data_IF_122690158822
#
_entry.id   IF_122690158822
#
_cell.length_a   1.000
_cell.length_b   1.000
_cell.length_c   1.000
_cell.angle_alpha   90.00
_cell.angle_beta   90.00
_cell.angle_gamma   90.00
#
_symmetry.space_group_name_H-M   'P 1'
#
loop_
_entity.id
_entity.type
_entity.pdbx_description
1 polymer ?
#
# COMPACT_ATOMS: atom_id res chain seq x y z
N UNK A 1 17.89 2.48 10.31
CA UNK A 1 16.19 2.26 9.52
C UNK A 1 15.41 1.80 11.22
N UNK A 2 14.91 1.01 11.05
CA UNK A 2 13.96 0.06 12.17
C UNK A 2 14.00 0.36 13.43
N UNK A 3 13.08 1.10 13.80
CA UNK A 3 13.36 0.62 15.32
C UNK A 3 12.55 -0.01 16.59
N UNK A 4 12.77 -0.50 17.57
CA UNK A 4 12.04 -0.85 18.53
C UNK A 4 10.25 -0.81 18.85
N UNK A 5 9.58 -1.87 18.21
CA UNK A 5 7.73 -1.87 18.21
C UNK A 5 7.75 -1.35 20.01
N UNK A 6 8.81 -2.11 20.59
CA UNK A 6 8.27 -2.43 22.00
C UNK A 6 8.92 -1.23 23.10
N UNK A 7 10.08 -0.58 22.82
CA UNK A 7 10.84 0.28 23.38
C UNK A 7 11.51 1.82 22.74
N UNK A 8 11.35 1.45 21.42
CA UNK A 8 11.62 2.97 20.45
C UNK A 8 12.85 3.28 20.06
N UNK A 9 14.08 1.86 20.85
CA UNK A 9 15.10 2.31 20.41
C UNK A 9 15.69 1.67 19.31
N UNK A 10 16.59 2.73 18.90
CA UNK A 10 16.88 1.53 17.59
C UNK A 10 17.23 0.48 17.80
N UNK A 11 17.00 -0.39 16.23
CA UNK A 11 17.40 -1.86 16.05
C UNK A 11 18.74 -1.91 15.27
N UNK A 12 19.50 -2.67 15.40
CA UNK A 12 20.78 -2.98 14.75
C UNK A 12 20.63 -4.22 14.35
N UNK A 13 21.39 -4.57 12.93
CA UNK A 13 22.08 -5.81 12.67
C UNK A 13 22.59 -6.84 13.49
N UNK A 14 22.36 -7.96 13.67
CA UNK A 14 22.89 -9.11 14.37
C UNK A 14 23.01 -10.33 13.84
N UNK A 15 23.78 -10.30 13.19
CA UNK A 15 23.21 -12.15 12.40
C UNK A 15 22.66 -12.03 11.59
N UNK A 16 21.60 -12.65 11.95
CA UNK A 16 20.03 -12.85 11.25
C UNK A 16 19.01 -12.07 11.99
N UNK A 17 18.93 -11.12 12.99
CA UNK A 17 18.38 -10.33 13.94
C UNK A 17 18.45 -9.06 14.25
N UNK A 18 17.63 -8.57 13.95
CA UNK A 18 17.49 -7.59 14.73
C UNK A 18 17.54 -7.36 16.12
N UNK A 19 18.31 -6.68 16.52
CA UNK A 19 18.15 -6.49 18.48
C UNK A 19 18.48 -4.51 18.83
N UNK A 20 18.09 -4.53 20.07
CA UNK A 20 18.16 -3.30 20.43
C UNK A 20 18.76 -3.31 21.58
N UNK A 21 19.12 -1.90 22.17
CA UNK A 21 19.99 -2.14 23.41
C UNK A 21 19.33 -1.96 24.43
N UNK A 22 18.03 -2.55 24.42
CA UNK A 22 17.54 -3.13 25.61
C UNK A 22 17.05 -4.40 25.57
N UNK A 23 18.21 -4.89 24.25
CA UNK A 23 17.79 -6.62 24.18
C UNK A 23 16.29 -7.60 23.66
N UNK A 24 15.90 -6.54 23.01
CA UNK A 24 14.68 -7.19 22.14
C UNK A 24 15.16 -7.53 21.34
N UNK A 25 14.62 -8.71 20.59
CA UNK A 25 15.58 -9.29 19.51
C UNK A 25 13.94 -9.65 18.14
N UNK A 26 14.27 -9.27 17.18
CA UNK A 26 13.51 -9.98 16.07
C UNK A 26 14.17 -10.27 14.74
N UNK A 27 13.79 -11.87 14.80
CA UNK A 27 13.88 -12.59 13.36
C UNK A 27 13.90 -12.47 12.26
N UNK A 28 14.68 -11.92 11.60
CA UNK A 28 14.54 -11.94 9.80
C UNK A 28 13.95 -13.73 9.89
N UNK A 29 12.77 -13.71 8.79
CA UNK A 29 12.34 -14.86 8.18
C UNK A 29 13.22 -15.34 7.33
N UNK A 30 13.23 -16.50 6.79
CA UNK A 30 14.31 -16.99 5.65
C UNK A 30 13.72 -16.27 4.29
N UNK A 31 12.39 -15.92 4.45
CA UNK A 31 12.26 -14.98 2.58
C UNK A 31 12.53 -13.96 2.97
N UNK A 32 12.68 -12.90 4.14
CA UNK A 32 13.99 -11.76 4.16
C UNK A 32 12.98 -10.68 4.50
N UNK A 33 11.84 -11.09 4.83
CA UNK A 33 11.21 -10.01 6.38
C UNK A 33 11.39 -10.09 7.33
N UNK A 34 11.20 -8.58 8.26
CA UNK A 34 11.10 -9.38 9.79
C UNK A 34 10.03 -8.88 10.26
N UNK A 35 9.29 -9.51 11.36
CA UNK A 35 7.77 -9.17 11.72
C UNK A 35 8.12 -7.73 13.31
N UNK A 36 7.81 -7.26 12.86
CA UNK A 36 8.11 -5.65 13.53
C UNK A 36 6.41 -5.27 14.25
N UNK A 37 5.24 -6.05 14.03
CA UNK A 37 4.17 -5.71 14.23
C UNK A 37 4.05 -6.99 16.11
N UNK A 38 3.88 -5.68 17.09
CA UNK A 38 3.65 -6.78 18.42
C UNK A 38 1.85 -6.85 18.27
N UNK A 39 1.92 -8.31 19.00
CA UNK A 39 0.92 -8.94 18.88
C UNK A 39 -0.36 -8.15 19.93
N UNK A 40 0.34 -6.92 20.44
CA UNK A 40 -1.03 -6.28 21.09
C UNK A 40 -1.77 -4.95 19.94
N UNK A 41 -1.48 -4.73 19.31
CA UNK A 41 -1.45 -4.22 18.05
C UNK A 41 -2.28 -4.73 17.44
N UNK A 42 -2.37 -6.16 16.84
CA UNK A 42 -3.28 -6.63 16.08
C UNK A 42 -4.72 -6.74 16.65
N UNK A 43 -5.44 -6.14 15.66
CA UNK A 43 -6.94 -5.98 15.82
C UNK A 43 -8.10 -7.36 15.29
N UNK A 44 -7.61 -8.36 14.57
CA UNK A 44 -7.86 -9.44 14.81
C UNK A 44 -6.68 -10.66 14.60
N UNK A 45 -6.78 -11.42 14.38
CA UNK A 45 -6.27 -12.67 13.78
C UNK A 45 -5.17 -12.67 12.47
N UNK A 46 -5.92 -12.39 11.59
CA UNK A 46 -5.33 -12.19 10.04
C UNK A 46 -6.25 -10.93 9.77
N UNK A 47 -4.93 -10.08 10.13
CA UNK A 47 -5.16 -8.94 9.38
C UNK A 47 -5.02 -8.58 8.51
N UNK A 48 -5.73 -7.92 7.33
CA UNK A 48 -5.22 -7.72 5.88
C UNK A 48 -6.03 -8.53 5.00
N UNK A 49 -5.36 -8.78 3.99
CA UNK A 49 -6.32 -9.13 2.77
C UNK A 49 -6.05 -11.13 3.09
N UNK A 50 -6.65 -11.64 2.48
CA UNK A 50 -6.43 -13.39 2.38
C UNK A 50 -4.90 -13.66 1.98
N UNK A 51 -4.97 -15.05 1.57
CA UNK A 51 -3.85 -15.34 0.33
C UNK A 51 -4.53 -15.26 -1.11
N UNK A 52 -5.66 -16.04 -1.06
CA UNK A 52 -6.25 -15.65 -2.59
C UNK A 52 -6.71 -14.05 -2.87
N UNK A 53 -6.79 -13.53 -1.75
CA UNK A 53 -6.93 -12.16 -2.63
C UNK A 53 -5.58 -11.21 -3.06
N UNK A 54 -4.46 -11.58 -2.00
CA UNK A 54 -3.06 -11.20 -2.51
C UNK A 54 -2.91 -12.02 -3.86
N UNK A 55 -2.83 -13.09 -3.83
CA UNK A 55 -2.56 -13.78 -5.48
C UNK A 55 -3.87 -13.53 -6.78
N UNK A 56 -4.47 -12.98 -6.78
CA UNK A 56 -5.17 -12.44 -7.45
C UNK A 56 -4.79 -11.08 -7.89
N UNK A 57 -4.52 -10.37 -6.90
CA UNK A 57 -3.80 -9.17 -6.66
C UNK A 57 -2.83 -9.17 -7.77
N UNK A 58 -2.16 -10.26 -7.49
CA UNK A 58 -0.24 -9.88 -8.10
C UNK A 58 -0.45 -10.63 -9.45
N UNK A 59 -1.35 -11.48 -9.44
CA UNK A 59 -1.87 -11.67 -11.07
C UNK A 59 -2.89 -10.66 -11.88
N UNK A 60 -3.23 -9.86 -11.63
CA UNK A 60 -3.73 -8.73 -11.93
C UNK A 60 -3.11 -7.45 -12.46
N UNK A 61 -1.96 -6.96 -11.15
CA UNK A 61 -1.15 -6.24 -11.16
C UNK A 61 -0.50 -6.33 -12.33
N UNK A 62 0.52 -7.57 -12.16
CA UNK A 62 1.69 -7.91 -13.04
C UNK A 62 1.28 -8.06 -14.46
N UNK A 63 0.18 -8.21 -15.12
CA UNK A 63 -0.54 -7.49 -16.34
C UNK A 63 -0.78 -6.42 -16.74
N UNK A 64 -0.13 -5.07 -15.61
CA UNK A 64 -0.45 -4.29 -16.33
C UNK A 64 -1.49 -3.20 -16.31
N UNK A 65 -2.64 -3.61 -15.58
CA UNK A 65 -3.91 -3.25 -15.50
C UNK A 65 -3.85 -1.79 -15.09
N UNK A 66 -2.83 -1.64 -14.03
CA UNK A 66 -2.88 -0.27 -13.10
C UNK A 66 -1.33 0.50 -13.51
N UNK A 67 -1.07 0.11 -13.98
CA UNK A 67 0.81 0.62 -14.84
C UNK A 67 0.59 2.28 -14.54
N UNK A 68 -0.46 2.54 -15.38
CA UNK A 68 -1.28 3.93 -15.49
C UNK A 68 -1.02 5.00 -13.51
N UNK A 69 -1.48 3.83 -12.95
CA UNK A 69 -1.76 4.60 -11.56
C UNK A 69 -0.26 4.56 -11.30
N UNK A 70 0.38 3.33 -11.21
CA UNK A 70 2.54 3.66 -11.03
C UNK A 70 3.03 4.44 -11.74
N UNK A 71 2.78 4.47 -12.69
CA UNK A 71 3.29 6.04 -13.24
C UNK A 71 3.15 7.28 -13.03
N UNK A 72 2.32 8.09 -12.71
CA UNK A 72 1.36 8.79 -12.39
C UNK A 72 2.26 8.71 -10.62
N UNK A 73 2.48 8.14 -10.64
CA UNK A 73 2.74 8.31 -8.82
C UNK A 73 4.43 8.27 -8.61
N UNK A 74 4.76 7.32 -9.66
CA UNK A 74 6.42 7.64 -9.68
C UNK A 74 6.96 9.02 -10.15
N UNK A 75 5.63 9.79 -11.32
CA UNK A 75 6.12 10.77 -12.22
C UNK A 75 5.98 11.98 -10.60
N UNK A 76 5.31 11.96 -9.74
CA UNK A 76 4.87 12.80 -8.74
C UNK A 76 5.89 12.44 -7.60
N UNK A 77 6.63 11.63 -7.04
CA UNK A 77 7.70 11.30 -6.88
C UNK A 77 8.57 11.94 -7.30
N UNK A 78 8.89 11.71 -8.76
CA UNK A 78 10.61 12.48 -8.78
C UNK A 78 9.69 13.94 -9.08
N UNK A 79 8.77 14.78 -9.06
CA UNK A 79 8.59 16.39 -9.56
C UNK A 79 8.81 16.84 -7.75
N UNK A 80 8.47 15.98 -7.21
CA UNK A 80 7.93 16.82 -5.90
C UNK A 80 8.83 16.40 -4.22
N UNK A 81 9.48 15.02 -4.70
CA UNK A 81 10.60 14.51 -4.05
C UNK A 81 12.14 15.52 -4.18
N UNK A 82 12.90 15.90 -3.14
CA UNK A 82 13.65 17.11 -3.19
C UNK A 82 15.16 16.01 -2.78
N UNK A 83 14.73 14.79 -1.95
CA UNK A 83 15.44 14.03 -2.31
C UNK A 83 15.39 12.53 -2.13
N UNK A 84 16.11 11.49 -1.95
CA UNK A 84 15.85 10.16 -2.72
C UNK A 84 17.00 8.97 -1.60
N UNK A 85 16.84 9.92 -0.41
CA UNK A 85 17.82 8.87 0.58
C UNK A 85 16.65 7.55 0.92
N UNK A 86 15.78 7.77 1.45
CA UNK A 86 14.91 6.76 1.87
C UNK A 86 13.29 7.00 1.27
N UNK A 87 12.44 5.57 0.85
CA UNK A 87 10.97 5.91 0.59
C UNK A 87 10.73 4.85 1.41
N UNK A 88 9.46 5.25 1.73
CA UNK A 88 8.73 3.97 2.10
C UNK A 88 7.49 3.43 2.01
N UNK A 89 6.80 2.56 1.35
CA UNK A 89 5.74 1.96 0.97
C UNK A 89 4.78 1.67 2.49
N UNK A 90 4.37 2.39 2.49
CA UNK A 90 3.04 1.98 3.69
C UNK A 90 1.70 1.58 3.33
N UNK A 91 1.20 0.21 3.65
CA UNK A 91 0.38 -0.94 2.66
C UNK A 91 1.03 -1.29 1.26
N UNK A 92 2.01 -2.29 1.76
CA UNK A 92 3.04 -2.31 -0.23
C UNK A 92 1.95 -3.41 -0.45
N UNK A 93 1.20 -4.30 0.13
CA UNK A 93 0.85 -5.10 -0.62
C UNK A 93 1.72 -6.25 -0.39
N UNK A 94 1.53 -6.57 -1.96
CA UNK A 94 2.15 -7.91 -2.87
C UNK A 94 3.48 -7.38 -3.34
N UNK A 95 3.89 -6.15 -3.00
CA UNK A 95 5.21 -5.07 -3.42
C UNK A 95 4.79 -4.73 -4.99
N UNK A 96 3.64 -5.06 -5.19
CA UNK A 96 3.84 -4.25 -6.70
C UNK A 96 4.29 -2.93 -7.23
N UNK A 97 3.57 -1.97 -6.49
CA UNK A 97 3.28 -0.76 -6.47
C UNK A 97 5.24 -0.18 -5.96
N UNK A 98 5.22 -1.25 -5.14
CA UNK A 98 6.83 -0.75 -3.95
C UNK A 98 7.62 -0.97 -5.12
N UNK A 99 8.33 -2.12 -5.68
CA UNK A 99 8.80 -2.38 -6.66
C UNK A 99 9.23 -1.47 -8.30
N UNK A 100 7.74 -1.23 -8.84
CA UNK A 100 7.71 -0.56 -9.38
C UNK A 100 8.04 0.79 -9.35
N UNK A 101 7.81 1.41 -8.25
CA UNK A 101 8.38 2.69 -7.93
C UNK A 101 10.50 3.10 -7.77
N UNK A 102 10.19 1.43 -7.08
CA UNK A 102 11.67 1.56 -6.82
C UNK A 102 12.63 1.91 -8.21
N UNK A 103 12.11 1.23 -9.23
CA UNK A 103 12.70 0.60 -10.44
C UNK A 103 12.76 2.19 -11.32
N UNK A 104 11.65 2.65 -10.83
CA UNK A 104 11.21 4.26 -12.00
C UNK A 104 12.28 5.12 -10.87
N UNK A 105 12.24 4.70 -9.77
CA UNK A 105 13.30 6.03 -8.68
C UNK A 105 14.64 5.80 -8.39
N UNK A 106 15.29 6.48 -8.44
CA UNK A 106 16.38 6.07 -7.74
C UNK A 106 16.76 6.11 -6.04
N UNK A 107 16.21 5.52 -4.96
CA UNK A 107 15.89 5.72 -3.83
C UNK A 107 17.33 4.76 -3.24
N UNK A 108 17.98 5.16 -2.00
CA UNK A 108 19.11 4.91 -2.11
C UNK A 108 18.76 3.37 -1.14
N UNK A 109 17.40 4.04 -0.23
CA UNK A 109 17.06 2.45 0.34
C UNK A 109 15.37 2.64 0.37
N UNK A 110 15.18 1.43 0.43
CA UNK A 110 13.86 1.29 -0.01
C UNK A 110 12.69 0.51 1.26
N UNK A 111 11.84 0.90 2.05
CA UNK A 111 11.00 0.07 3.01
C UNK A 111 9.96 0.05 2.17
N UNK A 112 9.21 -1.28 2.57
CA UNK A 112 8.03 -1.79 2.05
C UNK A 112 7.01 -2.71 3.69
N UNK A 113 6.06 -1.63 3.87
CA UNK A 113 5.24 -2.36 5.41
C UNK A 113 4.16 -2.36 4.70
N UNK A 114 3.37 -3.78 5.19
CA UNK A 114 2.55 -4.35 5.40
C UNK A 114 2.06 -4.99 6.68
N UNK A 115 0.42 -4.95 7.18
CA UNK A 115 -0.24 -5.29 8.38
C UNK A 115 -0.39 -7.13 8.05
N UNK A 116 -0.66 -7.64 6.66
CA UNK A 116 -0.62 -9.19 6.11
C UNK A 116 1.15 -9.52 6.19
N UNK A 117 1.36 -10.37 6.87
CA UNK A 117 2.56 -11.31 7.03
C UNK A 117 2.07 -11.46 5.44
N UNK A 118 1.16 -12.50 4.99
CA UNK A 118 1.38 -13.01 4.07
C UNK A 118 1.57 -12.35 2.59
N UNK A 119 1.14 -11.06 2.84
CA UNK A 119 1.14 -9.92 1.74
C UNK A 119 2.96 -9.67 1.55
N UNK A 120 3.59 -9.23 2.95
CA UNK A 120 5.43 -8.94 3.16
C UNK A 120 5.92 -10.09 2.67
N UNK A 121 5.30 -11.44 3.14
CA UNK A 121 6.09 -12.69 2.55
C UNK A 121 6.10 -13.11 0.89
N UNK A 122 4.97 -12.51 0.28
CA UNK A 122 5.01 -13.03 -1.47
C UNK A 122 5.67 -11.04 -1.37
N UNK A 123 6.30 -10.31 -1.27
CA UNK A 123 7.01 -8.84 -1.45
C UNK A 123 8.30 -9.75 -1.52
N UNK A 124 9.18 -10.96 -0.63
CA UNK A 124 10.86 -10.94 -0.59
C UNK A 124 10.90 -12.07 -1.70
N UNK A 125 9.66 -12.46 -2.53
CA UNK A 125 10.12 -13.09 -3.81
C UNK A 125 10.43 -12.53 -5.41
N UNK A 126 10.12 -10.69 -5.05
CA UNK A 126 9.56 -9.98 -6.05
C UNK A 126 11.14 -9.45 -5.61
N UNK A 127 11.24 -8.67 -4.83
CA UNK A 127 12.57 -7.99 -4.41
C UNK A 127 13.59 -8.44 -3.09
N UNK A 128 14.69 -8.11 -3.54
CA UNK A 128 15.54 -9.12 -1.95
C UNK A 128 16.54 -7.89 -1.27
N UNK A 129 16.08 -6.30 -2.23
CA UNK A 129 17.08 -5.54 -1.98
C UNK A 129 16.09 -4.64 -0.83
N UNK A 130 14.58 -4.90 -1.12
CA UNK A 130 13.95 -3.74 -0.05
C UNK A 130 14.28 -4.61 0.97
N UNK A 131 13.93 -3.72 1.77
CA UNK A 131 13.43 -3.96 3.28
C UNK A 131 12.03 -3.64 3.81
N UNK A 132 11.87 -5.52 3.74
CA UNK A 132 10.16 -5.58 4.08
C UNK A 132 9.90 -5.85 5.69
N UNK A 133 8.95 -5.36 6.11
CA UNK A 133 8.59 -5.65 7.42
C UNK A 133 6.92 -5.98 7.20
N UNK A 134 6.78 -6.79 8.86
CA UNK A 134 5.30 -6.89 8.83
C UNK A 134 5.16 -5.69 10.13
N UNK A 135 4.36 -4.44 9.95
CA UNK A 135 3.74 -3.16 10.81
C UNK A 135 2.36 -2.94 10.75
N UNK A 136 2.11 -2.10 11.46
CA UNK A 136 0.90 -1.18 11.06
C UNK A 136 1.11 0.11 10.70
N UNK A 137 0.40 0.37 10.10
CA UNK A 137 0.77 2.06 9.77
C UNK A 137 0.75 3.32 11.04
N UNK A 138 -0.60 2.54 11.57
CA UNK A 138 -0.59 3.74 13.18
C UNK A 138 0.65 3.24 14.12
N UNK A 139 1.59 2.58 13.90
CA UNK A 139 2.89 2.77 14.74
C UNK A 139 4.17 2.18 13.93
N UNK A 140 4.55 2.76 13.23
CA UNK A 140 5.52 2.17 12.08
C UNK A 140 6.82 2.45 12.99
N UNK A 141 7.34 1.37 13.00
CA UNK A 141 8.58 0.73 13.57
C UNK A 141 9.93 1.71 12.59
N UNK A 142 9.67 2.77 12.52
CA UNK A 142 10.59 3.50 11.92
C UNK A 142 11.36 5.01 12.69
N UNK A 143 12.57 5.04 12.38
CA UNK A 143 12.91 6.15 13.04
C UNK A 143 12.23 7.49 12.88
N UNK A 144 12.19 8.60 13.59
CA UNK A 144 11.85 10.36 13.71
C UNK A 144 12.38 10.45 12.29
N UNK A 145 12.16 11.61 11.62
CA UNK A 145 12.72 11.98 10.86
C UNK A 145 13.57 11.65 9.60
N UNK A 146 13.59 10.31 9.40
CA UNK A 146 14.26 9.05 8.66
C UNK A 146 13.92 8.95 6.82
N UNK A 147 12.98 9.24 6.48
CA UNK A 147 12.20 9.37 5.07
C UNK A 147 11.84 10.63 4.19
N UNK A 148 12.30 9.99 3.24
CA UNK A 148 11.67 11.44 2.41
C UNK A 148 10.56 11.45 1.51
N UNK A 149 9.89 10.40 1.37
CA UNK A 149 8.87 10.06 0.30
C UNK A 149 8.17 8.83 0.86
N UNK A 150 7.32 9.08 1.33
CA UNK A 150 5.70 8.01 1.47
C UNK A 150 4.46 8.10 0.54
N UNK A 151 4.57 6.74 0.02
CA UNK A 151 3.35 6.49 -0.96
C UNK A 151 1.90 5.31 0.54
N UNK A 152 1.33 5.99 -0.05
CA UNK A 152 -0.23 5.14 0.44
C UNK A 152 -1.04 4.97 -0.81
N UNK A 153 -1.04 4.05 -1.24
CA UNK A 153 -1.68 3.54 -2.73
C UNK A 153 -2.65 2.62 -2.04
N UNK A 154 -3.92 3.31 -2.13
CA UNK A 154 -5.16 2.22 -1.53
C UNK A 154 -5.14 1.82 -0.12
N UNK A 155 -4.54 2.53 0.64
CA UNK A 155 -4.03 2.12 1.93
C UNK A 155 -4.37 3.44 2.88
N UNK A 156 -4.01 2.97 4.30
CA UNK A 156 -4.98 4.18 5.48
C UNK A 156 -3.87 4.91 5.30
N UNK A 157 -4.31 6.32 5.03
CA UNK A 157 -3.25 7.58 5.81
C UNK A 157 -3.55 7.61 7.07
N UNK A 158 -2.33 7.83 7.84
CA UNK A 158 -1.71 8.40 8.92
C UNK A 158 -0.85 9.17 9.31
N UNK A 159 -1.98 10.70 9.17
CA UNK A 159 -1.22 11.70 9.02
C UNK A 159 0.27 12.03 9.81
N UNK A 160 -0.56 12.19 11.32
CA UNK A 160 0.41 12.19 12.51
C UNK A 160 1.72 10.99 12.70
N UNK A 161 1.52 10.08 12.08
CA UNK A 161 2.48 8.86 12.43
C UNK A 161 3.43 9.07 11.22
N UNK A 162 2.89 9.44 10.05
CA UNK A 162 3.71 9.67 8.65
C UNK A 162 4.54 10.94 8.70
N UNK A 163 4.00 12.00 9.27
CA UNK A 163 4.53 12.95 9.93
C UNK A 163 5.90 12.98 10.47
N UNK A 164 5.62 12.30 11.95
CA UNK A 164 6.79 11.26 12.47
C UNK A 164 7.89 10.66 11.77
N UNK A 165 7.90 10.23 10.77
CA UNK A 165 8.96 9.80 10.55
C UNK A 165 9.31 10.47 9.29
N UNK A 166 8.13 11.11 8.50
CA UNK A 166 9.01 12.28 7.57
C UNK A 166 10.67 12.86 8.02
N UNK A 167 11.20 13.16 7.15
CA UNK A 167 11.96 14.67 7.26
C UNK A 167 11.32 15.80 6.97
N UNK A 168 11.38 16.80 7.24
CA UNK A 168 11.27 18.14 6.93
C UNK A 168 11.39 18.45 5.43
N UNK A 169 10.19 18.99 4.80
CA UNK A 169 10.02 18.96 3.03
C UNK A 169 9.77 17.46 2.88
N UNK A 170 9.99 16.66 3.61
CA UNK A 170 9.53 14.91 2.76
C UNK A 170 8.08 15.17 2.61
N UNK A 171 7.51 14.25 1.37
CA UNK A 171 6.75 14.33 0.83
C UNK A 171 5.35 12.76 1.07
N UNK A 172 4.52 12.73 1.09
CA UNK A 172 3.38 11.86 1.05
C UNK A 172 2.30 11.44 -0.43
N UNK A 173 2.72 10.67 -0.93
CA UNK A 173 1.54 10.64 -1.83
C UNK A 173 0.21 9.25 -2.38
N UNK A 174 -0.17 9.89 -1.37
CA UNK A 174 -1.34 8.69 -1.32
C UNK A 174 -2.46 8.77 -2.91
N UNK A 175 -3.10 7.87 -3.12
CA UNK A 175 -4.09 7.04 -4.15
C UNK A 175 -4.83 7.12 -3.41
N UNK A 176 -6.36 7.40 -3.53
CA UNK A 176 -7.32 6.58 -2.95
C UNK A 176 -8.58 6.67 -4.15
N UNK A 177 -9.96 5.52 -4.53
CA UNK A 177 -10.51 5.03 -5.12
C UNK A 177 -11.61 6.65 -5.22
N UNK A 178 -11.62 6.61 -6.14
CA UNK A 178 -12.81 8.05 -6.43
C UNK A 178 -13.96 7.37 -6.70
N UNK A 179 -14.93 8.72 -6.96
CA UNK A 179 -16.79 7.89 -6.74
C UNK A 179 -17.17 7.30 -8.20
N UNK A 180 -16.21 6.83 -9.46
CA UNK A 180 -16.67 6.73 -10.19
C UNK A 180 -15.33 4.79 -10.32
N UNK A 181 -15.02 5.00 -9.26
CA UNK A 181 -13.75 3.79 -9.99
C UNK A 181 -14.50 2.38 -9.57
N UNK A 182 -14.52 1.61 -10.40
CA UNK A 182 -15.04 0.54 -11.03
C UNK A 182 -16.67 0.65 -10.42
N UNK A 183 -17.15 1.88 -11.29
CA UNK A 183 -18.83 1.91 -11.16
C UNK A 183 -19.74 0.74 -11.92
N UNK A 184 -19.08 0.22 -12.74
CA UNK A 184 -19.57 -0.40 -13.49
C UNK A 184 -19.76 -2.28 -12.79
N UNK A 185 -18.69 -2.29 -11.93
CA UNK A 185 -18.60 -3.75 -11.75
C UNK A 185 -19.63 -3.48 -10.24
N UNK A 186 -19.60 -2.00 -9.74
CA UNK A 186 -20.51 -1.76 -8.28
C UNK A 186 -21.83 -1.96 -8.55
N UNK A 187 -22.33 -1.51 -9.71
CA UNK A 187 -23.49 -1.71 -10.44
C UNK A 187 -24.19 -3.20 -10.70
N UNK A 188 -23.28 -4.34 -10.71
CA UNK A 188 -23.68 -5.67 -10.99
C UNK A 188 -24.10 -6.00 -9.85
N UNK A 189 -22.78 -5.40 -8.37
CA UNK A 189 -23.05 -6.10 -7.34
C UNK A 189 -24.16 -5.26 -6.38
N UNK A 190 -24.52 -4.18 -6.59
CA UNK A 190 -25.11 -3.19 -5.63
C UNK A 190 -26.48 -2.84 -6.34
N UNK A 191 -27.87 -2.94 -5.58
CA UNK A 191 -28.57 -2.45 -6.30
C UNK A 191 -28.70 -1.11 -6.56
N UNK A 192 -28.49 -0.37 -5.76
CA UNK A 192 -28.12 1.00 -5.24
C UNK A 192 -26.78 1.37 -5.11
N UNK A 193 -25.94 1.92 -6.31
CA UNK A 193 -24.56 2.42 -5.79
C UNK A 193 -24.81 3.86 -5.27
N UNK A 194 -24.66 4.17 -4.20
CA UNK A 194 -24.89 5.52 -3.54
C UNK A 194 -23.69 5.59 -3.90
N UNK A 195 -23.48 6.83 -4.41
CA UNK A 195 -22.17 8.11 -5.05
C UNK A 195 -22.11 8.61 -3.23
N UNK A 196 -20.72 7.85 -2.82
CA UNK A 196 -20.36 8.22 -1.40
C UNK A 196 -18.89 9.44 -2.04
N UNK A 197 -19.32 10.73 -1.29
CA UNK A 197 -18.23 11.79 -1.62
C UNK A 197 -17.28 11.17 -0.49
N UNK A 198 -16.21 10.46 -1.03
CA UNK A 198 -15.68 9.91 0.05
C UNK A 198 -14.38 11.10 -0.23
N UNK A 199 -14.46 11.98 1.14
CA UNK A 199 -13.93 12.93 1.35
C UNK A 199 -12.46 12.62 2.12
N UNK A 200 -11.37 13.06 0.57
CA UNK A 200 -10.12 12.48 1.29
C UNK A 200 -10.17 13.04 2.56
N UNK A 201 -9.33 12.17 3.85
CA UNK A 201 -9.31 12.15 4.82
C UNK A 201 -8.41 13.69 4.95
N UNK A 202 -8.78 14.52 6.12
CA UNK A 202 -8.33 16.05 6.32
C UNK A 202 -7.19 15.79 7.11
N UNK A 203 -6.22 16.50 6.15
CA UNK A 203 -4.77 16.56 7.02
C UNK A 203 -4.56 18.01 7.80
N UNK A 204 -5.10 18.69 8.14
CA UNK A 204 -5.49 19.86 8.83
C UNK A 204 -4.05 20.55 8.54
N UNK A 205 -3.55 21.38 9.94
CA UNK A 205 -2.36 21.40 9.52
C UNK A 205 -0.74 20.75 9.77
N UNK A 206 -0.71 19.34 9.73
CA UNK A 206 0.38 18.52 9.30
C UNK A 206 1.17 18.82 8.71
N UNK A 207 0.47 18.61 7.26
CA UNK A 207 0.50 18.84 6.13
C UNK A 207 0.23 20.00 4.62
N UNK A 208 1.58 20.39 3.92
CA UNK A 208 0.66 21.41 2.78
C UNK A 208 0.67 20.71 1.69
N UNK A 209 -0.47 20.69 0.88
CA UNK A 209 -1.10 20.21 -0.21
C UNK A 209 -0.41 20.71 -1.22
N UNK A 210 0.53 20.14 -1.77
CA UNK A 210 1.40 20.33 -3.07
C UNK A 210 0.48 19.93 -4.37
N UNK A 211 -0.25 19.09 -4.68
CA UNK A 211 -0.95 18.55 -5.73
C UNK A 211 -1.74 18.09 -4.90
N UNK A 212 -3.20 18.10 -6.28
CA UNK A 212 -3.75 17.78 -6.27
C UNK A 212 -4.84 17.17 -7.46
N UNK A 213 -5.04 15.86 -8.02
CA UNK A 213 -5.94 15.70 -9.65
C UNK A 213 -6.59 14.26 -9.26
N UNK A 214 -7.05 14.09 -10.61
CA UNK A 214 -7.14 12.57 -11.20
C UNK A 214 -6.13 11.56 -11.81
N UNK A 215 -6.35 10.24 -11.88
CA UNK A 215 -6.00 9.00 -12.83
C UNK A 215 -7.24 8.66 -12.90
N UNK A 216 -7.86 8.94 -14.43
CA UNK A 216 -9.11 8.44 -15.11
C UNK A 216 -8.81 7.72 -16.71
N UNK A 217 -9.21 6.45 -16.66
CA UNK A 217 -8.93 5.82 -17.53
C UNK A 217 -9.95 4.19 -17.94
N UNK A 218 -10.57 3.94 -19.15
CA UNK A 218 -11.06 3.27 -19.27
C UNK A 218 -9.96 1.87 -19.31
N UNK A 219 -10.91 0.79 -18.73
CA UNK A 219 -10.13 -0.63 -18.67
C UNK A 219 -11.38 -1.76 -19.34
N UNK A 220 -11.01 -2.70 -20.16
CA UNK A 220 -11.60 -4.14 -20.66
C UNK A 220 -11.03 -4.60 -19.83
N UNK A 221 -11.69 -5.81 -19.60
CA UNK A 221 -10.98 -6.85 -18.33
C UNK A 221 -11.87 -8.46 -19.14
N UNK A 222 -11.17 -9.69 -19.35
CA UNK A 222 -11.95 -10.68 -19.83
C UNK A 222 -11.17 -11.45 -19.14
N UNK A 223 -11.69 -12.92 -19.11
CA UNK A 223 -10.92 -14.60 -18.46
C UNK A 223 -10.79 -14.58 -17.20
N UNK A 224 -9.24 -14.29 -17.07
CA UNK A 224 -8.87 -14.97 -16.06
C UNK A 224 -8.50 -13.46 -14.84
N UNK A 225 -8.14 -12.57 -15.76
CA UNK A 225 -7.82 -11.11 -15.20
C UNK A 225 -9.33 -10.70 -14.50
N UNK A 226 -10.42 -11.01 -15.07
CA UNK A 226 -11.40 -10.60 -14.28
C UNK A 226 -11.87 -11.22 -13.21
N UNK A 227 -11.58 -12.36 -13.28
CA UNK A 227 -11.82 -13.19 -12.06
C UNK A 227 -11.15 -12.83 -10.81
N UNK A 228 -9.31 -12.22 -11.14
CA UNK A 228 -8.57 -11.66 -10.37
C UNK A 228 -9.31 -10.84 -10.21
N UNK A 229 -9.44 -9.41 -10.30
CA UNK A 229 -10.00 -8.45 -10.15
C UNK A 229 -10.83 -8.73 -9.04
N UNK A 230 -12.51 -9.97 -9.46
CA UNK A 230 -13.51 -9.61 -8.31
C UNK A 230 -12.60 -10.34 -6.94
N UNK A 231 -11.92 -11.52 -7.13
CA UNK A 231 -11.48 -12.01 -6.04
C UNK A 231 -10.68 -10.81 -5.23
N UNK A 232 -9.65 -10.07 -5.66
CA UNK A 232 -8.64 -8.96 -4.97
C UNK A 232 -9.89 -7.75 -4.42
N UNK A 233 -11.09 -7.83 -4.84
CA UNK A 233 -12.24 -7.02 -4.78
C UNK A 233 -12.64 -7.03 -3.17
N UNK A 234 -12.66 -6.22 -1.95
CA UNK A 234 -13.16 -6.57 -0.71
C UNK A 234 -15.20 -6.29 -0.80
N UNK A 235 -15.55 -5.78 -2.07
CA UNK A 235 -17.08 -5.98 -2.42
C UNK A 235 -17.31 -7.71 -2.35
N UNK A 236 -16.90 -8.19 -3.20
CA UNK A 236 -17.20 -9.61 -3.27
C UNK A 236 -17.60 -10.34 -2.12
N UNK A 237 -16.65 -10.35 -1.17
CA UNK A 237 -16.75 -10.67 0.02
C UNK A 237 -18.32 -10.65 0.91
N UNK A 238 -18.81 -9.92 0.58
CA UNK A 238 -20.44 -9.32 1.00
C UNK A 238 -21.22 -9.30 0.53
N UNK A 239 -21.41 -10.15 -0.54
CA UNK A 239 -23.03 -10.52 -1.56
C UNK A 239 -22.96 -11.95 -1.53
N UNK A 240 -24.14 -11.82 -1.64
CA UNK A 240 -24.50 -13.22 -1.57
C UNK A 240 -24.32 -14.41 -2.72
N UNK A 241 -24.05 -15.63 -2.86
CA UNK A 241 -23.42 -16.18 -3.68
C UNK A 241 -23.82 -16.53 -5.23
N UNK A 242 -25.58 -16.42 -4.92
CA UNK A 242 -25.76 -16.48 -6.03
C UNK A 242 -25.50 -14.85 -7.12
N UNK A 243 -25.12 -13.53 -6.52
CA UNK A 243 -24.62 -12.36 -7.49
C UNK A 243 -23.46 -13.01 -7.75
N UNK A 244 -22.49 -13.26 -6.58
CA UNK A 244 -21.38 -13.58 -6.79
C UNK A 244 -20.96 -14.90 -7.73
N UNK A 245 -21.58 -15.66 -8.30
CA UNK A 245 -21.64 -17.08 -9.75
C UNK A 245 -22.09 -16.52 -10.72
N UNK A 246 -22.66 -15.38 -10.68
CA UNK A 246 -23.35 -14.66 -11.69
C UNK A 246 -21.98 -13.46 -12.43
N UNK A 247 -21.34 -12.95 -11.42
CA UNK A 247 -20.18 -12.22 -11.65
C UNK A 247 -18.78 -13.11 -12.01
N UNK A 248 -18.72 -14.31 -11.54
CA UNK A 248 -17.88 -14.94 -12.03
C UNK A 248 -18.12 -15.75 -13.44
N UNK A 249 -19.43 -15.28 -13.63
CA UNK A 249 -19.41 -16.51 -15.08
C UNK A 249 -19.63 -15.31 -16.33
N UNK A 250 -19.29 -14.33 -16.28
CA UNK A 250 -19.28 -12.85 -17.46
C UNK A 250 -17.61 -13.13 -17.86
N UNK A 251 -17.91 -13.10 -18.98
CA UNK A 251 -16.31 -13.34 -19.93
C UNK A 251 -15.66 -11.77 -20.05
N UNK A 252 -16.25 -10.85 -19.99
CA UNK A 252 -15.62 -9.71 -19.99
C UNK A 252 -16.38 -8.38 -19.32
N UNK A 253 -15.77 -7.33 -19.02
CA UNK A 253 -16.41 -6.49 -18.53
C UNK A 253 -15.79 -5.07 -18.61
N UNK A 254 -16.52 -4.07 -19.08
CA UNK A 254 -15.59 -2.48 -19.52
C UNK A 254 -15.60 -1.90 -17.97
N UNK A 255 -14.44 -1.36 -17.86
CA UNK A 255 -14.70 -0.98 -16.17
C UNK A 255 -13.86 0.78 -16.52
N UNK A 256 -14.47 1.59 -15.57
CA UNK A 256 -13.85 2.78 -15.12
C UNK A 256 -13.17 2.72 -14.27
N UNK A 257 -11.53 3.24 -14.66
CA UNK A 257 -10.29 3.26 -13.17
C UNK A 257 -10.63 4.47 -13.26
N UNK A 258 -10.95 4.98 -11.74
CA UNK A 258 -11.30 6.25 -11.34
C UNK A 258 -10.41 6.72 -9.97
N UNK A 259 -9.30 7.51 -9.80
CA UNK A 259 -8.26 7.77 -8.71
C UNK A 259 -8.14 8.67 -8.19
N UNK A 260 -8.51 9.46 -7.06
CA UNK A 260 -7.58 10.44 -6.79
C UNK A 260 -6.24 10.59 -6.11
N UNK A 261 -5.69 11.39 -6.83
CA UNK A 261 -4.33 11.20 -5.96
C UNK A 261 -3.85 12.83 -5.21
N UNK A 262 -2.91 12.82 -4.67
CA UNK A 262 -2.59 13.55 -3.64
C UNK A 262 -0.94 14.20 -3.53
N UNK A 263 -0.34 15.13 -3.21
CA UNK A 263 0.87 14.93 -2.97
C UNK A 263 1.07 16.02 -1.52
N UNK A 264 1.24 15.59 -0.62
CA UNK A 264 1.30 16.17 0.49
C UNK A 264 2.76 16.37 1.31
N UNK A 265 2.95 17.84 1.65
CA UNK A 265 4.54 17.81 1.87
C UNK A 265 4.71 18.13 3.43
N UNK A 266 5.14 17.87 4.71
CA UNK A 266 5.88 18.18 5.43
C UNK A 266 6.29 19.59 5.78
N UNK A 267 6.06 20.29 6.30
CA UNK A 267 6.24 21.31 6.80
C UNK A 267 7.92 21.58 7.46
#
# INVERSE_FOLDING_TARGET
MFTCPICKESLQLNGKSLVCDNNHCFDYAKQGYVNLLPVQQKKSLHPGDTKEMLLARKNFLSNGHYEKILDKVASLIKEYCSSFDCYLDCGCGEGYYTCGIEERTNFANVIGTDIAKDAVRMCCSTSKDINWAVATASHLPIKNNSVDAITAIFSLLVPEEYSRVLKSGGIVVEVTAGNNHLIELKQQIYDTVFKQDKHQKDVGDIFDTLYQGNIDFKLHIEGDDLKNLLTMTPHINRIKEEKKSRLFSLNSLDLTVDCQVRVLRKP
#
